data_IF_261048982574
#
_entry.id   IF_261048982574
#
_cell.length_a   1.000
_cell.length_b   1.000
_cell.length_c   1.000
_cell.angle_alpha   90.00
_cell.angle_beta   90.00
_cell.angle_gamma   90.00
#
_symmetry.space_group_name_H-M   'P 1'
#
loop_
_entity.id
_entity.type
_entity.pdbx_description
1 polymer ?
#
# COMPACT_ATOMS: atom_id res chain seq x y z
N UNK A 1 -5.50 -79.25 -5.79
CA UNK A 1 -5.43 -78.08 -6.39
C UNK A 1 -5.81 -76.71 -5.75
N UNK A 2 -4.96 -76.37 -5.15
CA UNK A 2 -5.41 -75.13 -3.97
C UNK A 2 -5.08 -73.93 -4.71
N UNK A 3 -6.08 -73.43 -4.90
CA UNK A 3 -5.98 -72.01 -5.45
C UNK A 3 -5.77 -70.60 -4.56
N UNK A 4 -4.77 -70.16 -4.24
CA UNK A 4 -4.75 -68.86 -3.75
C UNK A 4 -5.14 -67.72 -4.49
N UNK A 5 -6.16 -67.02 -3.89
CA UNK A 5 -6.96 -65.62 -4.25
C UNK A 5 -6.01 -64.52 -3.26
N UNK A 6 -4.74 -63.93 -4.32
CA UNK A 6 -3.90 -62.99 -3.37
C UNK A 6 -4.79 -61.43 -4.43
N UNK A 7 -5.72 -61.14 -3.24
CA UNK A 7 -6.64 -59.82 -3.32
C UNK A 7 -5.47 -58.84 -3.03
N UNK A 8 -4.73 -57.98 -4.68
CA UNK A 8 -3.88 -56.89 -4.07
C UNK A 8 -4.59 -55.52 -4.11
N UNK A 9 -5.07 -55.16 -2.79
CA UNK A 9 -5.55 -53.51 -2.21
C UNK A 9 -4.37 -52.53 -2.98
N UNK A 10 -4.83 -51.72 -3.97
CA UNK A 10 -3.92 -50.71 -4.44
C UNK A 10 -4.66 -49.25 -3.77
N UNK A 11 -3.71 -49.32 -3.11
CA UNK A 11 -3.95 -47.97 -2.13
C UNK A 11 -3.88 -46.83 -2.86
N UNK A 12 -4.40 -46.18 -3.56
CA UNK A 12 -4.31 -44.70 -4.09
C UNK A 12 -3.82 -43.59 -3.13
N UNK A 13 -2.39 -43.71 -2.87
CA UNK A 13 -2.29 -42.00 -2.35
C UNK A 13 -2.30 -41.24 -3.54
N UNK A 14 -3.40 -40.36 -3.17
CA UNK A 14 -3.06 -39.04 -4.12
C UNK A 14 -2.39 -38.41 -3.20
N UNK A 15 -1.12 -38.02 -3.54
CA UNK A 15 -0.55 -36.80 -2.97
C UNK A 15 -0.54 -35.67 -4.15
N UNK A 16 -1.73 -34.84 -3.22
CA UNK A 16 -2.11 -33.52 -3.55
C UNK A 16 -0.79 -32.72 -3.56
N UNK A 17 0.36 -32.61 -4.46
CA UNK A 17 1.56 -31.62 -4.24
C UNK A 17 0.65 -30.60 -4.16
N UNK A 18 0.40 -29.57 -2.90
CA UNK A 18 0.08 -27.79 -2.55
C UNK A 18 1.42 -27.53 -3.02
N UNK A 19 1.15 -26.76 -4.09
CA UNK A 19 2.59 -25.83 -4.54
C UNK A 19 3.03 -24.91 -3.18
N UNK A 20 4.37 -25.48 -2.36
CA UNK A 20 4.79 -24.75 -1.59
C UNK A 20 5.48 -23.61 -2.45
N UNK A 21 5.50 -22.64 -2.75
CA UNK A 21 6.09 -21.38 -2.75
C UNK A 21 7.68 -21.62 -2.73
N UNK A 22 8.36 -22.58 -3.22
CA UNK A 22 9.98 -22.80 -2.92
C UNK A 22 10.42 -21.31 -3.00
N UNK A 23 11.40 -20.97 -1.80
CA UNK A 23 11.74 -20.11 -1.75
C UNK A 23 13.16 -19.80 -2.07
N UNK A 24 13.36 -20.98 -2.80
CA UNK A 24 14.43 -21.40 -3.81
C UNK A 24 14.46 -19.95 -5.28
N UNK A 25 13.18 -20.53 -5.73
CA UNK A 25 12.80 -19.68 -7.17
C UNK A 25 13.18 -18.34 -7.03
N UNK A 26 12.40 -17.45 -5.65
CA UNK A 26 12.46 -16.34 -5.62
C UNK A 26 13.96 -15.89 -5.60
N UNK A 27 15.40 -16.33 -4.81
CA UNK A 27 16.33 -16.14 -4.42
C UNK A 27 17.01 -15.86 -6.03
N UNK A 28 16.81 -17.30 -6.75
CA UNK A 28 17.19 -17.20 -7.70
C UNK A 28 17.03 -16.64 -8.97
N UNK A 29 15.74 -15.71 -9.02
CA UNK A 29 15.54 -14.51 -9.82
C UNK A 29 16.26 -13.40 -9.24
N UNK A 30 16.35 -13.08 -7.96
CA UNK A 30 17.17 -11.88 -7.45
C UNK A 30 18.64 -12.02 -7.40
N UNK A 31 19.06 -12.66 -7.49
CA UNK A 31 20.38 -13.20 -7.12
C UNK A 31 21.59 -12.38 -8.08
N UNK A 32 20.91 -12.36 -9.27
CA UNK A 32 21.68 -11.79 -10.46
C UNK A 32 21.57 -10.51 -10.59
N UNK A 33 20.71 -9.81 -9.93
CA UNK A 33 20.31 -8.46 -10.11
C UNK A 33 21.27 -7.42 -9.33
N UNK A 34 21.49 -6.47 -9.79
CA UNK A 34 22.35 -5.36 -9.28
C UNK A 34 21.62 -4.00 -8.38
N UNK A 35 20.84 -4.95 -7.47
CA UNK A 35 19.75 -4.31 -6.85
C UNK A 35 19.80 -4.87 -5.05
N UNK A 36 19.29 -4.18 -4.13
CA UNK A 36 19.26 -4.75 -2.90
C UNK A 36 17.02 -4.97 -2.93
N UNK A 37 16.79 -5.74 -3.10
CA UNK A 37 15.80 -6.71 -3.22
C UNK A 37 15.37 -7.38 -1.14
N UNK A 38 14.24 -6.74 -1.06
CA UNK A 38 13.19 -6.87 0.12
C UNK A 38 11.85 -7.90 -0.31
N UNK A 39 11.58 -8.45 0.23
CA UNK A 39 9.96 -9.43 -0.10
C UNK A 39 9.79 -10.06 1.42
N UNK A 40 8.40 -9.95 1.43
CA UNK A 40 7.43 -10.29 2.48
C UNK A 40 6.29 -10.87 1.81
N UNK A 41 6.11 -12.27 2.18
CA UNK A 41 4.43 -13.05 2.06
C UNK A 41 3.91 -13.31 3.04
N UNK A 42 2.77 -12.50 2.84
CA UNK A 42 1.86 -13.63 4.06
C UNK A 42 0.56 -14.18 3.44
N UNK A 43 0.23 -15.56 3.96
CA UNK A 43 -0.53 -16.31 3.20
C UNK A 43 -1.03 -16.96 4.25
N UNK A 44 -2.40 -16.72 5.16
CA UNK A 44 -2.67 -17.47 5.96
C UNK A 44 -1.90 -16.62 7.33
N UNK A 45 -1.76 -17.32 7.93
CA UNK A 45 -0.97 -17.58 9.31
C UNK A 45 0.46 -17.38 8.72
N UNK A 46 0.85 -18.02 8.05
CA UNK A 46 2.16 -18.36 7.44
C UNK A 46 3.19 -16.86 7.06
N UNK A 47 4.26 -16.36 7.66
CA UNK A 47 5.00 -15.36 7.10
C UNK A 47 6.41 -15.69 6.62
N UNK A 48 6.50 -15.37 5.38
CA UNK A 48 7.76 -15.20 4.68
C UNK A 48 8.59 -14.06 4.51
N UNK A 49 9.51 -14.46 4.67
CA UNK A 49 10.71 -12.72 4.20
C UNK A 49 12.18 -13.09 3.78
N UNK A 50 12.64 -12.26 3.04
CA UNK A 50 13.79 -12.26 2.16
C UNK A 50 14.10 -10.79 2.42
N UNK A 51 15.56 -10.77 3.23
CA UNK A 51 16.20 -8.66 3.54
C UNK A 51 15.52 -8.22 4.23
N UNK A 52 14.24 -8.54 4.87
CA UNK A 52 13.39 -7.59 5.50
C UNK A 52 14.01 -6.90 6.80
N UNK A 53 15.17 -7.36 6.91
CA UNK A 53 16.47 -6.00 7.99
C UNK A 53 16.55 -4.86 7.21
N UNK A 54 16.48 -4.60 6.19
CA UNK A 54 17.17 -3.17 5.59
C UNK A 54 15.68 -2.22 5.81
N UNK A 55 15.95 -0.94 5.38
CA UNK A 55 15.05 0.24 5.08
C UNK A 55 14.81 0.41 3.56
N UNK A 56 13.78 0.55 3.36
CA UNK A 56 13.23 0.10 1.81
C UNK A 56 12.65 1.71 1.89
N UNK A 57 12.84 2.32 0.59
CA UNK A 57 12.04 3.90 0.47
C UNK A 57 10.75 3.27 -0.40
N UNK A 58 9.98 3.71 0.54
CA UNK A 58 8.07 3.66 0.20
C UNK A 58 7.99 4.40 -1.59
N UNK A 59 9.22 5.56 -1.77
CA UNK A 59 8.45 6.10 -2.40
C UNK A 59 7.03 6.63 -2.87
N UNK A 60 6.19 6.89 -3.96
CA UNK A 60 4.45 6.77 -3.63
C UNK A 60 3.93 5.35 -3.32
N UNK A 61 4.40 4.92 -2.80
CA UNK A 61 3.61 3.55 -1.68
C UNK A 61 3.23 3.87 -0.44
N UNK A 62 3.91 5.41 0.26
CA UNK A 62 3.31 5.80 0.91
C UNK A 62 2.06 6.65 1.13
N UNK A 63 1.50 6.88 -0.58
CA UNK A 63 -0.19 7.40 -0.49
C UNK A 63 -0.60 6.99 0.30
N UNK A 64 -0.60 5.12 0.19
CA UNK A 64 -1.43 4.06 0.97
C UNK A 64 -1.42 4.38 2.68
N UNK A 65 -0.78 4.59 3.11
CA UNK A 65 -0.54 4.94 4.69
C UNK A 65 -0.72 5.72 4.86
N UNK A 66 -1.19 7.24 4.17
CA UNK A 66 -1.49 8.89 3.88
C UNK A 66 -2.97 8.37 3.88
N UNK A 67 -3.58 7.96 2.75
CA UNK A 67 -4.74 7.51 2.91
C UNK A 67 -5.31 6.51 3.66
N UNK A 68 -4.88 5.96 4.26
CA UNK A 68 -5.39 4.92 5.31
C UNK A 68 -5.95 5.70 6.64
N UNK A 69 -4.59 6.81 6.86
CA UNK A 69 -5.23 7.59 8.08
C UNK A 69 -5.81 9.22 7.64
N UNK A 70 -6.32 9.40 6.80
CA UNK A 70 -7.12 10.14 6.36
C UNK A 70 -8.50 9.65 6.50
N UNK A 71 -8.72 8.08 5.75
CA UNK A 71 -9.83 7.69 6.18
C UNK A 71 -10.45 7.57 7.72
N UNK A 72 -9.55 7.11 7.96
CA UNK A 72 -9.35 6.66 9.70
C UNK A 72 -10.14 8.22 10.24
N UNK A 73 -9.35 9.23 10.12
CA UNK A 73 -10.10 11.21 10.33
C UNK A 73 -11.39 11.16 10.30
N UNK A 74 -11.76 10.38 8.63
CA UNK A 74 -12.76 11.04 8.23
C UNK A 74 -14.23 9.64 8.60
N UNK A 75 -14.04 8.85 9.14
CA UNK A 75 -14.74 7.80 10.31
C UNK A 75 -15.04 8.57 11.12
N UNK A 76 -13.99 9.09 12.02
CA UNK A 76 -13.65 9.46 13.60
C UNK A 76 -14.64 11.11 13.19
N UNK A 77 -14.43 11.21 12.38
CA UNK A 77 -15.28 12.99 12.16
C UNK A 77 -16.56 12.87 11.40
N UNK A 78 -16.95 11.93 10.80
CA UNK A 78 -17.90 11.76 10.52
C UNK A 78 -17.89 12.41 9.07
N UNK A 79 -17.45 12.08 8.36
CA UNK A 79 -16.98 13.03 7.23
C UNK A 79 -17.39 11.83 5.70
N UNK A 80 -18.02 12.28 5.20
CA UNK A 80 -18.64 11.80 3.89
C UNK A 80 -17.92 11.64 3.01
N UNK A 81 -17.25 10.45 2.38
CA UNK A 81 -16.38 10.16 0.91
C UNK A 81 -16.81 11.89 -0.17
N UNK A 82 -18.39 11.98 -0.33
CA UNK A 82 -18.77 12.97 -1.39
C UNK A 82 -19.14 14.67 -1.21
N UNK A 83 -18.03 14.74 0.50
CA UNK A 83 -17.89 16.43 0.60
C UNK A 83 -16.37 16.63 -0.23
N UNK A 84 -17.46 17.76 -0.47
CA UNK A 84 -16.57 18.62 -1.17
C UNK A 84 -15.65 19.74 -0.65
N UNK A 85 -14.26 19.82 -1.16
CA UNK A 85 -13.40 20.84 -0.67
C UNK A 85 -13.13 21.99 -1.85
N UNK A 86 -12.80 22.94 -1.31
CA UNK A 86 -11.86 23.69 -2.18
C UNK A 86 -10.62 23.40 -2.13
N UNK A 87 -9.53 23.21 -3.56
CA UNK A 87 -8.21 23.53 -3.60
C UNK A 87 -7.71 24.90 -4.06
N UNK A 88 -7.16 25.16 -3.48
CA UNK A 88 -6.60 26.33 -3.82
C UNK A 88 -5.31 26.18 -5.40
N UNK A 89 -5.38 27.19 -6.16
CA UNK A 89 -4.39 27.16 -7.30
C UNK A 89 -2.69 26.73 -6.72
N UNK A 90 -2.42 27.52 -5.90
CA UNK A 90 -1.17 27.63 -4.74
C UNK A 90 -1.14 26.10 -4.42
N UNK A 91 -2.10 25.09 -3.85
CA UNK A 91 -1.35 24.09 -3.18
C UNK A 91 -1.44 23.40 -4.04
N UNK A 92 -1.67 23.14 -5.54
CA UNK A 92 -1.54 22.48 -6.62
C UNK A 92 -0.08 23.37 -7.18
N UNK A 93 0.95 22.43 -6.86
CA UNK A 93 2.64 22.34 -7.12
C UNK A 93 2.68 22.45 -8.53
N UNK A 94 3.28 23.20 -9.16
CA UNK A 94 4.28 23.11 -10.41
C UNK A 94 5.10 22.36 -10.07
N UNK A 95 5.95 21.75 -11.40
CA UNK A 95 6.82 20.82 -11.82
C UNK A 95 7.15 19.41 -10.95
N UNK A 96 5.62 18.99 -10.05
CA UNK A 96 5.73 17.91 -9.83
C UNK A 96 4.38 17.01 -10.61
N UNK A 97 4.56 15.22 -10.33
CA UNK A 97 3.76 14.64 -11.16
C UNK A 97 2.43 15.02 -10.70
N UNK A 98 1.17 15.58 -11.34
CA UNK A 98 -0.04 15.97 -10.82
C UNK A 98 -1.06 16.15 -11.97
N UNK A 99 -1.56 14.84 -12.31
CA UNK A 99 -2.87 14.21 -13.32
C UNK A 99 -4.09 15.46 -13.18
N UNK A 100 -3.60 16.00 -11.90
CA UNK A 100 -5.26 16.44 -11.33
C UNK A 100 -4.98 17.96 -11.49
N UNK A 101 -3.67 18.25 -11.50
CA UNK A 101 -3.69 19.88 -12.01
C UNK A 101 -3.39 19.86 -13.73
N UNK A 102 -3.07 18.99 -14.32
CA UNK A 102 -2.59 18.74 -15.49
C UNK A 102 -4.17 18.89 -16.14
N UNK A 103 -5.70 18.60 -15.40
CA UNK A 103 -6.58 18.57 -15.84
C UNK A 103 -7.04 19.99 -15.81
N UNK A 104 -6.73 20.47 -14.42
CA UNK A 104 -7.35 21.93 -14.46
C UNK A 104 -6.10 22.86 -14.20
N UNK A 105 -5.62 23.45 -15.44
CA UNK A 105 -4.19 24.13 -15.21
C UNK A 105 -4.28 25.48 -14.44
N UNK A 106 -3.77 25.84 -13.39
CA UNK A 106 -3.85 27.67 -13.07
C UNK A 106 -5.00 28.05 -12.67
N UNK A 107 -6.10 27.81 -12.04
CA UNK A 107 -7.06 27.85 -11.19
C UNK A 107 -7.06 26.58 -10.49
N UNK A 108 -8.15 27.27 -8.69
CA UNK A 108 -8.50 26.66 -7.64
C UNK A 108 -9.90 25.85 -8.43
N UNK A 109 -10.23 24.73 -7.47
CA UNK A 109 -10.99 23.44 -7.83
C UNK A 109 -11.75 23.20 -6.79
N UNK A 110 -13.45 23.42 -6.73
CA UNK A 110 -13.69 22.60 -5.85
C UNK A 110 -13.82 20.83 -6.73
N UNK A 111 -13.85 19.98 -5.50
CA UNK A 111 -13.56 18.70 -5.31
C UNK A 111 -13.54 17.98 -4.49
N UNK A 112 -14.16 16.81 -4.79
CA UNK A 112 -14.77 15.40 -3.38
C UNK A 112 -13.45 15.17 -2.85
N UNK A 113 -13.68 14.30 -1.45
CA UNK A 113 -12.91 13.84 -0.91
C UNK A 113 -12.66 12.40 -1.57
N UNK A 114 -13.74 11.94 -1.85
CA UNK A 114 -13.83 10.68 -3.38
C UNK A 114 -12.52 10.94 -4.22
N UNK A 115 -12.51 11.53 -4.82
CA UNK A 115 -11.77 12.10 -5.67
C UNK A 115 -10.15 12.37 -5.44
N UNK A 116 -10.30 13.01 -4.42
CA UNK A 116 -8.58 13.40 -3.78
C UNK A 116 -8.29 12.26 -3.58
N UNK A 117 -8.54 11.13 -2.76
CA UNK A 117 -8.31 9.82 -2.72
C UNK A 117 -7.80 9.06 -4.18
N UNK A 118 -9.11 8.60 -4.84
CA UNK A 118 -8.87 8.32 -6.26
C UNK A 118 -7.95 8.66 -6.93
N UNK A 119 -7.25 9.99 -7.24
CA UNK A 119 -6.31 10.44 -7.83
C UNK A 119 -4.97 10.31 -7.11
N UNK A 120 -4.93 10.12 -5.57
CA UNK A 120 -3.88 9.84 -4.75
C UNK A 120 -3.61 8.27 -5.17
N UNK A 121 -4.31 7.40 -5.18
CA UNK A 121 -4.41 5.70 -5.51
C UNK A 121 -3.89 5.45 -6.92
N UNK A 122 -5.12 5.68 -7.62
CA UNK A 122 -5.13 5.10 -9.18
C UNK A 122 -4.10 5.68 -9.55
N UNK A 123 -4.15 7.13 -9.66
CA UNK A 123 -3.08 7.76 -10.89
C UNK A 123 -1.99 8.76 -9.97
N UNK A 124 -1.60 8.08 -8.35
CA UNK A 124 -0.18 8.20 -7.94
C UNK A 124 0.24 9.93 -8.18
N UNK A 125 -1.40 10.79 -7.73
CA UNK A 125 -1.08 12.08 -7.70
C UNK A 125 -0.49 12.78 -6.99
N UNK A 126 0.57 13.54 -6.74
CA UNK A 126 1.75 14.12 -5.55
C UNK A 126 0.96 15.28 -4.98
N UNK A 127 0.25 16.31 -5.75
CA UNK A 127 -0.55 17.28 -4.97
C UNK A 127 -1.59 17.23 -4.09
N UNK A 128 -2.55 15.97 -4.64
CA UNK A 128 -3.53 14.91 -3.68
C UNK A 128 -2.98 14.67 -2.93
N UNK A 129 -1.81 13.79 -3.20
CA UNK A 129 -0.97 13.13 -1.46
C UNK A 129 -0.67 14.41 -0.46
N UNK A 130 -0.43 15.46 -1.11
CA UNK A 130 0.34 16.66 -0.23
C UNK A 130 -0.74 16.93 0.56
N UNK A 131 -2.04 17.39 -0.10
CA UNK A 131 -3.15 17.76 0.56
C UNK A 131 -4.04 16.94 1.80
N UNK A 132 -3.79 15.59 1.22
CA UNK A 132 -4.44 14.20 2.37
C UNK A 132 -3.08 14.25 3.32
N UNK A 133 -2.10 14.65 3.05
CA UNK A 133 -0.67 15.12 4.05
C UNK A 133 -1.38 16.24 5.08
N UNK A 134 -1.91 17.13 4.35
CA UNK A 134 -2.43 18.43 6.10
C UNK A 134 -3.75 17.95 5.93
N UNK A 135 -4.63 17.57 5.14
CA UNK A 135 -5.91 17.09 5.99
C UNK A 135 -6.06 15.75 6.86
N UNK A 136 -5.03 14.82 6.69
CA UNK A 136 -4.59 14.58 8.18
C UNK A 136 -4.07 14.73 9.56
N UNK A 137 -3.47 16.02 9.38
CA UNK A 137 -2.90 17.04 9.88
C UNK A 137 -1.64 16.72 10.20
N UNK A 138 -0.80 16.53 9.06
CA UNK A 138 0.36 16.43 8.77
C UNK A 138 1.34 15.20 8.83
N UNK A 139 2.20 14.76 8.65
CA UNK A 139 2.87 13.36 8.00
C UNK A 139 3.38 12.51 9.01
N UNK A 140 3.60 13.62 10.30
CA UNK A 140 4.41 13.07 11.90
C UNK A 140 3.04 12.57 12.39
N UNK A 141 1.68 13.15 12.12
CA UNK A 141 0.37 12.51 12.58
C UNK A 141 0.31 10.84 11.59
N UNK A 142 0.21 11.39 10.13
CA UNK A 142 0.01 9.71 9.56
C UNK A 142 1.08 8.80 10.30
N UNK A 143 2.47 9.26 10.54
CA UNK A 143 3.43 8.43 11.11
C UNK A 143 3.12 7.73 12.20
N UNK A 144 2.59 8.81 12.72
CA UNK A 144 2.09 8.45 14.60
C UNK A 144 1.10 7.16 14.52
N UNK A 145 0.13 7.47 13.60
CA UNK A 145 -1.43 6.86 13.70
C UNK A 145 -0.77 5.10 13.32
N UNK A 146 -0.01 5.17 11.92
CA UNK A 146 0.58 3.86 11.58
C UNK A 146 1.01 3.17 12.63
N UNK A 147 1.77 3.78 13.15
CA UNK A 147 2.72 3.22 14.63
C UNK A 147 1.16 2.47 15.51
N UNK A 148 0.79 3.32 15.74
CA UNK A 148 -0.33 3.01 16.59
C UNK A 148 -1.05 1.54 16.64
N UNK A 149 -1.15 1.50 15.18
CA UNK A 149 -1.40 -0.37 14.52
C UNK A 149 -0.76 -0.97 14.46
N UNK A 150 0.76 -0.81 15.49
CA UNK A 150 1.75 -1.79 15.82
C UNK A 150 2.53 -1.93 15.17
N UNK A 151 2.44 -1.51 13.93
CA UNK A 151 3.70 -1.22 12.41
C UNK A 151 4.81 -0.38 12.72
N UNK A 152 5.55 -1.29 13.53
CA UNK A 152 6.70 0.08 13.77
C UNK A 152 8.20 0.21 12.94
N UNK A 153 8.88 -0.58 12.11
CA UNK A 153 9.20 -0.66 11.15
C UNK A 153 9.10 0.18 10.32
N UNK A 154 8.88 1.11 10.51
CA UNK A 154 8.85 2.26 9.22
C UNK A 154 9.23 3.48 9.61
N UNK A 155 9.28 4.42 8.59
CA UNK A 155 9.06 5.52 8.86
C UNK A 155 8.78 6.63 7.76
N UNK A 156 7.87 7.73 8.20
CA UNK A 156 7.19 8.73 7.50
C UNK A 156 7.82 9.80 8.21
N UNK A 157 8.22 11.31 7.37
CA UNK A 157 8.71 12.19 7.33
C UNK A 157 8.61 13.59 6.57
N UNK A 158 8.45 12.64 5.37
CA UNK A 158 8.77 13.57 4.03
C UNK A 158 7.08 13.85 3.53
N UNK A 159 7.19 14.92 2.64
CA UNK A 159 5.94 15.24 1.53
C UNK A 159 6.34 14.85 0.25
N UNK A 160 5.17 14.86 -0.55
CA UNK A 160 5.55 14.63 -2.01
C UNK A 160 6.57 15.88 -2.38
N UNK A 161 6.47 16.89 -1.62
CA UNK A 161 7.53 18.35 -2.17
C UNK A 161 8.75 18.31 -1.51
N UNK A 162 8.99 17.75 -0.35
CA UNK A 162 9.93 17.94 -0.06
C UNK A 162 11.02 16.92 -0.16
N UNK A 163 10.32 15.61 -1.18
CA UNK A 163 11.11 14.55 -1.70
C UNK A 163 11.33 15.16 -3.30
N UNK A 164 10.72 16.02 -3.69
CA UNK A 164 10.68 16.96 -4.81
C UNK A 164 12.22 17.90 -4.46
N UNK A 165 11.98 18.65 -3.45
CA UNK A 165 13.11 19.71 -3.53
C UNK A 165 13.93 18.85 -3.16
N UNK A 166 14.50 17.83 -2.96
CA UNK A 166 15.80 16.70 -2.88
C UNK A 166 15.32 15.34 -2.78
N UNK A 167 15.37 14.74 -3.73
CA UNK A 167 15.13 13.10 -4.10
C UNK A 167 16.25 12.75 -2.78
N UNK A 168 17.01 13.07 -2.32
CA UNK A 168 17.46 12.19 -1.42
C UNK A 168 16.79 11.86 0.10
N UNK A 169 15.29 13.25 0.26
CA UNK A 169 14.67 13.00 1.22
C UNK A 169 13.59 11.63 1.05
N UNK A 170 13.25 10.78 -0.30
CA UNK A 170 12.74 9.44 -0.30
C UNK A 170 13.13 8.52 0.68
N UNK A 171 14.53 8.59 0.82
CA UNK A 171 15.01 7.57 2.09
C UNK A 171 14.62 7.26 3.26
N UNK A 172 14.19 8.65 3.52
CA UNK A 172 13.35 8.87 4.87
C UNK A 172 11.96 8.53 5.23
N UNK A 173 11.66 7.98 4.05
CA UNK A 173 10.26 7.92 4.16
C UNK A 173 10.07 6.35 3.85
N UNK A 174 10.69 5.40 4.54
CA UNK A 174 11.06 3.64 4.87
C UNK A 174 10.03 2.95 5.24
N UNK A 175 10.27 1.99 4.62
CA UNK A 175 9.25 0.36 5.62
C UNK A 175 10.14 -0.37 5.10
N UNK A 176 9.56 -2.23 6.31
CA UNK A 176 10.33 -3.26 5.80
C UNK A 176 9.33 -3.81 4.83
N UNK A 177 9.71 -4.44 4.22
CA UNK A 177 8.44 -5.69 3.29
C UNK A 177 7.29 -6.00 4.19
N UNK A 178 7.66 -6.64 5.48
CA UNK A 178 6.88 -7.19 6.39
C UNK A 178 5.98 -5.96 6.83
N UNK A 179 6.30 -5.03 7.37
CA UNK A 179 5.91 -3.88 7.57
C UNK A 179 3.87 -3.41 6.94
N UNK A 180 4.82 -3.62 5.62
CA UNK A 180 3.60 -3.18 4.42
C UNK A 180 2.71 -4.06 4.52
N UNK A 181 2.87 -5.46 4.43
CA UNK A 181 1.56 -6.52 4.25
C UNK A 181 1.53 -6.89 5.63
N UNK A 182 2.18 -6.45 7.04
CA UNK A 182 0.77 -6.55 8.11
C UNK A 182 0.00 -5.52 8.05
N UNK A 183 0.22 -4.37 7.76
CA UNK A 183 -0.24 -3.29 7.70
C UNK A 183 -1.41 -3.36 6.83
N UNK A 184 -1.43 -4.03 5.49
CA UNK A 184 -2.49 -4.59 4.54
C UNK A 184 -3.52 -5.74 5.16
N UNK A 185 -2.74 -6.69 6.29
CA UNK A 185 -3.57 -7.61 6.68
C UNK A 185 -4.57 -6.90 7.88
N UNK A 186 -4.03 -5.85 8.79
CA UNK A 186 -4.43 -5.33 9.85
C UNK A 186 -5.86 -4.63 9.45
N UNK A 187 -5.73 -3.84 8.19
CA UNK A 187 -6.74 -3.05 7.47
C UNK A 187 -7.88 -4.25 7.12
N UNK A 188 -7.19 -5.58 6.53
CA UNK A 188 -8.40 -6.67 6.51
C UNK A 188 -9.10 -7.27 7.55
N UNK A 189 -8.56 -7.42 8.39
CA UNK A 189 -9.27 -8.30 9.29
C UNK A 189 -9.49 -7.51 10.63
N UNK A 190 -8.99 -6.31 10.86
CA UNK A 190 -8.86 -5.51 12.75
C UNK A 190 -10.05 -4.46 12.72
N UNK A 191 -10.82 -4.19 11.07
CA UNK A 191 -11.74 -3.16 10.91
C UNK A 191 -11.28 -2.08 11.39
N UNK A 192 -10.04 -1.31 11.49
CA UNK A 192 -9.21 -0.29 11.26
C UNK A 192 -10.34 0.69 10.26
N UNK A 193 -10.70 0.64 9.73
CA UNK A 193 -11.68 1.67 9.03
C UNK A 193 -13.17 1.50 9.24
N UNK A 194 -14.28 2.28 8.91
CA UNK A 194 -15.44 1.90 8.74
C UNK A 194 -15.61 0.56 7.70
N UNK A 195 -16.51 0.44 7.75
CA UNK A 195 -17.02 -0.27 6.52
C UNK A 195 -17.28 0.25 5.01
N UNK A 196 -17.73 1.42 5.09
CA UNK A 196 -17.68 2.07 3.68
C UNK A 196 -16.32 2.80 3.45
N UNK A 197 -15.85 3.06 4.28
CA UNK A 197 -14.10 3.61 4.10
C UNK A 197 -13.17 2.22 3.46
N UNK A 198 -13.11 1.53 4.26
CA UNK A 198 -12.60 0.31 3.93
C UNK A 198 -12.92 -0.22 1.88
N UNK A 199 -14.27 -0.83 2.16
CA UNK A 199 -14.71 -1.26 0.30
C UNK A 199 -14.24 0.19 -0.17
N UNK A 200 -14.01 1.47 -0.14
CA UNK A 200 -13.78 2.27 -0.96
C UNK A 200 -12.04 2.17 -1.68
N UNK A 201 -11.37 2.27 -0.29
CA UNK A 201 -10.18 2.21 -0.12
C UNK A 201 -9.76 0.49 -0.82
N UNK A 202 -10.31 -0.75 -0.72
CA UNK A 202 -10.20 -2.06 -1.58
C UNK A 202 -10.43 -1.32 -2.74
N UNK A 203 -11.65 -1.20 -3.18
CA UNK A 203 -12.13 -0.73 -4.56
C UNK A 203 -11.12 -0.09 -5.28
N UNK A 204 -10.64 0.86 -5.26
CA UNK A 204 -9.93 1.94 -5.08
C UNK A 204 -8.19 1.34 -5.51
N UNK A 205 -7.62 0.62 -4.76
CA UNK A 205 -6.70 -0.29 -4.90
C UNK A 205 -6.75 -1.11 -5.92
N UNK A 206 -7.38 -1.83 -5.95
CA UNK A 206 -8.04 -2.73 -7.42
C UNK A 206 -7.81 -2.43 -8.48
N UNK A 207 -8.83 -0.68 -9.18
CA UNK A 207 -8.79 -0.01 -10.16
C UNK A 207 -7.55 0.44 -10.33
N UNK A 208 -6.24 0.03 -9.53
CA UNK A 208 -5.14 0.98 -9.87
C UNK A 208 -4.48 -0.06 -10.93
N UNK A 209 -4.02 0.75 -11.90
CA UNK A 209 -3.62 0.11 -13.31
C UNK A 209 -1.69 0.34 -12.92
N UNK A 210 -1.51 0.76 -12.66
CA UNK A 210 -0.19 1.38 -12.22
C UNK A 210 1.10 0.22 -12.76
N UNK A 211 1.67 0.29 -13.75
CA UNK A 211 3.08 -0.67 -14.09
C UNK A 211 2.70 -1.68 -14.80
N UNK A 212 0.94 -1.89 -15.47
CA UNK A 212 0.76 -2.76 -16.52
C UNK A 212 1.41 -2.42 -17.73
N UNK A 213 1.63 -3.72 -18.45
CA UNK A 213 2.68 -3.28 -19.70
C UNK A 213 1.73 -3.93 -20.96
#
# INVERSE_FOLDING_TARGET
MKRFLMSAVCSFYSIMAFGQIQIGDIKEVIQEKKATVGVAILYQDKIFTLSDNQQYPLMSLFKFHVTVAALKKMDREHIPLDSTVYITREQMHENTYSPLRNKYPNQGIHISLRDIITYTIIYSDNNTCDWLIDFAGGIKKVDTFIKSLGIKKLNLTETEHSMHENIMNSYNNWSSPLSVVQLIKKIYTDEILSATSFAFLEETMLNCSSGEK
#
